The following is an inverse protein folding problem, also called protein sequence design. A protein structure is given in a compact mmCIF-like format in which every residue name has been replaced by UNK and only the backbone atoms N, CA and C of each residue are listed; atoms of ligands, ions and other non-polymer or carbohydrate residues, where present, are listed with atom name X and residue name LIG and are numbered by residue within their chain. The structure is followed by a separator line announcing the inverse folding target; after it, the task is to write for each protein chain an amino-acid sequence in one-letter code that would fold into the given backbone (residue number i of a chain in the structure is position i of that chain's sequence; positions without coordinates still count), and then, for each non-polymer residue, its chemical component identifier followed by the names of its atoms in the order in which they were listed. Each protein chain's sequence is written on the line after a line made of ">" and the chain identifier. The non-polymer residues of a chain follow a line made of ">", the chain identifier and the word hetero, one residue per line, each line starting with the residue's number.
data_IF_289851244121
#
_entry.id   IF_289851244121
#
_cell.length_a   1.000
_cell.length_b   1.000
_cell.length_c   1.000
_cell.angle_alpha   90.00
_cell.angle_beta   90.00
_cell.angle_gamma   90.00
#
_symmetry.space_group_name_H-M   'P 1'
#
loop_
_entity.id
_entity.type
_entity.pdbx_description
1 polymer ?
#
# COMPACT_ATOMS: atom_id res chain seq x y z
N UNK A 1 -9.88 -8.54 18.73
CA UNK A 1 -8.89 -9.25 19.72
C UNK A 1 -7.85 -8.77 18.91
N UNK A 2 -7.57 -8.61 17.92
CA UNK A 2 -6.12 -8.60 17.46
C UNK A 2 -6.26 -7.25 16.84
N UNK A 3 -7.27 -6.71 16.02
CA UNK A 3 -6.14 -5.29 16.18
C UNK A 3 -6.22 -4.61 17.27
N UNK A 4 -6.93 -4.72 18.63
CA UNK A 4 -6.18 -3.72 19.85
C UNK A 4 -4.50 -4.51 19.88
N UNK A 5 -4.28 -5.66 19.54
CA UNK A 5 -3.16 -6.39 19.96
C UNK A 5 -1.90 -5.79 19.28
N UNK A 6 -2.20 -5.58 17.55
CA UNK A 6 -1.41 -4.90 16.80
C UNK A 6 -0.68 -3.26 17.26
N UNK A 7 -2.21 -2.40 17.60
CA UNK A 7 -2.10 -1.24 18.10
C UNK A 7 -1.00 -1.19 19.43
N UNK A 8 -1.75 -2.28 20.53
CA UNK A 8 -0.49 -2.18 21.64
C UNK A 8 0.83 -2.25 21.35
N UNK A 9 1.37 -3.47 20.44
CA UNK A 9 2.31 -3.42 19.86
C UNK A 9 3.11 -1.97 19.36
N UNK A 10 1.78 -1.75 18.35
CA UNK A 10 3.05 -0.37 17.73
C UNK A 10 3.22 0.75 19.10
N UNK A 11 2.24 0.56 20.14
CA UNK A 11 2.70 1.87 21.22
C UNK A 11 3.38 1.62 22.01
N UNK A 12 3.73 0.29 22.14
CA UNK A 12 5.04 -0.26 23.25
C UNK A 12 6.33 0.60 21.57
N UNK A 13 6.26 0.13 21.05
CA UNK A 13 7.88 0.74 19.51
C UNK A 13 7.89 2.26 20.27
N UNK A 14 6.58 2.97 19.88
CA UNK A 14 6.51 4.52 20.46
C UNK A 14 7.28 4.88 21.80
N UNK A 15 6.42 4.05 22.84
CA UNK A 15 7.30 4.05 24.39
C UNK A 15 8.98 3.66 24.78
N UNK A 16 9.32 2.56 24.24
CA UNK A 16 10.71 2.13 24.15
C UNK A 16 11.42 2.70 23.14
N UNK A 17 10.77 3.96 21.71
CA UNK A 17 11.60 4.21 21.08
C UNK A 17 12.09 3.64 20.04
N UNK A 18 12.16 2.40 19.50
CA UNK A 18 12.08 1.88 18.53
C UNK A 18 11.77 2.25 17.41
N UNK A 19 10.35 2.85 17.44
CA UNK A 19 9.55 3.32 16.34
C UNK A 19 9.40 5.20 16.89
N UNK A 20 9.52 5.73 15.35
CA UNK A 20 9.08 7.21 15.35
C UNK A 20 7.71 7.68 15.14
N UNK A 21 7.02 8.61 15.06
CA UNK A 21 6.35 8.97 14.41
C UNK A 21 6.15 9.75 13.78
N UNK A 22 5.90 9.74 12.35
CA UNK A 22 6.51 10.93 11.31
C UNK A 22 4.48 11.27 11.11
N UNK A 23 5.38 12.45 10.33
CA UNK A 23 3.83 12.93 9.53
C UNK A 23 4.45 13.21 8.05
N UNK A 24 3.56 13.04 7.18
CA UNK A 24 3.94 12.86 5.92
C UNK A 24 4.89 11.64 5.25
N UNK A 25 5.71 11.31 4.51
CA UNK A 25 6.27 10.28 4.16
C UNK A 25 7.70 10.32 4.78
N UNK A 26 8.01 8.72 5.07
CA UNK A 26 9.27 8.90 5.70
C UNK A 26 10.63 8.60 4.80
N UNK A 27 10.63 8.65 3.72
CA UNK A 27 11.56 8.72 2.40
C UNK A 27 12.46 9.76 3.01
N UNK A 28 12.24 10.86 3.51
CA UNK A 28 13.33 12.19 3.44
C UNK A 28 13.85 11.30 5.21
N UNK A 29 13.26 11.36 6.08
CA UNK A 29 13.61 10.60 7.28
C UNK A 29 14.82 9.54 7.66
N UNK A 30 14.61 9.06 6.55
CA UNK A 30 15.41 7.33 5.98
C UNK A 30 16.23 8.32 5.49
N UNK A 31 16.78 8.89 4.49
CA UNK A 31 17.68 9.89 3.90
C UNK A 31 18.34 10.43 4.32
N UNK A 32 17.88 10.53 5.89
CA UNK A 32 18.66 11.82 6.33
C UNK A 32 19.01 11.13 8.00
N UNK A 33 18.86 9.44 7.68
CA UNK A 33 19.41 8.59 8.46
C UNK A 33 19.01 8.83 10.20
N UNK A 34 17.61 9.77 10.02
CA UNK A 34 16.51 9.28 11.56
C UNK A 34 15.99 8.08 11.64
N UNK A 35 15.50 7.22 10.83
CA UNK A 35 15.04 5.94 10.81
C UNK A 35 15.71 4.53 9.88
N UNK A 36 15.80 3.74 10.87
CA UNK A 36 17.09 3.00 9.90
C UNK A 36 16.20 2.08 9.01
N UNK A 37 14.86 1.96 9.41
CA UNK A 37 14.11 1.30 8.71
C UNK A 37 12.49 1.98 8.13
N UNK A 38 11.71 1.61 7.38
CA UNK A 38 10.19 1.86 7.42
C UNK A 38 9.65 0.99 6.27
N UNK A 39 8.30 1.01 6.56
CA UNK A 39 7.44 0.17 5.75
C UNK A 39 6.90 1.02 4.69
N UNK A 40 6.74 1.02 3.55
CA UNK A 40 6.48 1.92 2.20
C UNK A 40 5.88 1.30 1.35
N UNK A 41 5.02 1.86 0.44
CA UNK A 41 4.71 1.40 -0.76
C UNK A 41 5.47 1.09 -2.11
N UNK A 42 5.78 0.09 -2.76
CA UNK A 42 7.02 0.02 -3.58
C UNK A 42 6.80 0.66 -4.83
N UNK A 43 5.99 1.67 -4.55
CA UNK A 43 5.83 3.12 -5.44
C UNK A 43 6.41 4.02 -5.28
N UNK A 44 6.65 3.84 -3.50
CA UNK A 44 7.48 5.10 -3.16
C UNK A 44 9.40 4.59 -3.39
N UNK A 45 9.68 3.37 -4.15
CA UNK A 45 10.97 3.21 -3.84
C UNK A 45 12.32 4.24 -4.58
N UNK A 46 11.65 5.00 -5.57
CA UNK A 46 12.73 6.21 -6.30
C UNK A 46 12.68 7.00 -5.50
N UNK A 47 11.46 7.53 -4.46
CA UNK A 47 11.47 8.81 -3.65
C UNK A 47 12.44 8.01 -2.62
N UNK A 48 13.03 6.97 -2.12
CA UNK A 48 13.89 6.36 -1.27
C UNK A 48 15.28 6.61 -1.75
N UNK A 49 15.24 6.48 -3.20
CA UNK A 49 16.83 6.58 -3.70
C UNK A 49 17.47 8.07 -3.69
N UNK A 50 16.36 8.36 -3.96
CA UNK A 50 16.58 10.13 -4.45
C UNK A 50 16.90 10.56 -3.16
N UNK A 51 16.27 10.13 -1.94
CA UNK A 51 16.28 10.83 -0.64
C UNK A 51 16.99 10.64 0.06
N UNK A 52 18.28 9.36 -0.34
CA UNK A 52 19.35 8.57 0.09
C UNK A 52 20.52 9.17 -0.83
N UNK A 53 20.06 9.39 -2.32
CA UNK A 53 21.24 9.98 -2.85
C UNK A 53 22.45 9.74 -2.69
N UNK A 54 22.43 8.21 -2.36
CA UNK A 54 24.08 7.43 -2.57
C UNK A 54 24.86 7.33 -0.97
N UNK A 55 23.73 8.34 -0.13
CA UNK A 55 24.44 8.30 1.19
C UNK A 55 25.16 7.56 1.97
N UNK A 56 24.23 5.89 1.67
CA UNK A 56 24.17 4.85 2.15
C UNK A 56 23.59 3.71 1.56
N UNK A 57 24.13 2.68 1.50
CA UNK A 57 23.06 1.36 0.81
C UNK A 57 22.06 0.64 1.99
N UNK A 58 21.37 0.31 0.73
CA UNK A 58 19.75 -0.27 1.21
C UNK A 58 18.93 -1.37 0.29
N UNK A 59 18.12 -1.83 1.10
CA UNK A 59 17.24 -2.76 0.15
C UNK A 59 15.91 -2.94 0.79
N UNK A 60 15.18 -3.42 0.02
CA UNK A 60 13.96 -3.93 0.17
C UNK A 60 14.12 -5.71 0.66
N UNK A 61 12.90 -5.74 1.61
CA UNK A 61 12.68 -6.77 2.48
C UNK A 61 10.81 -7.28 2.48
N UNK A 62 10.92 -8.47 2.24
CA UNK A 62 9.50 -8.86 2.52
C UNK A 62 8.72 -8.23 4.20
N UNK A 63 7.73 -7.76 3.75
CA UNK A 63 6.38 -7.38 5.14
C UNK A 63 6.84 -8.37 6.05
N UNK A 64 7.39 -8.04 7.65
CA UNK A 64 6.96 -8.64 8.50
C UNK A 64 6.08 -9.22 9.22
N UNK A 65 6.23 -10.46 9.45
CA UNK A 65 5.07 -11.18 10.04
C UNK A 65 4.53 -11.12 11.15
N UNK A 66 3.67 -11.27 11.69
CA UNK A 66 3.29 -11.41 13.13
C UNK A 66 2.36 -12.44 13.26
N UNK A 67 1.29 -12.65 13.52
CA UNK A 67 0.17 -14.22 13.61
C UNK A 67 0.24 -15.27 12.31
N UNK A 68 0.13 -14.05 11.30
CA UNK A 68 0.25 -14.37 9.92
C UNK A 68 0.79 -13.39 8.96
N UNK A 69 1.29 -13.88 7.46
CA UNK A 69 1.83 -13.08 6.41
C UNK A 69 0.73 -12.35 6.08
N UNK A 70 1.27 -10.80 5.71
CA UNK A 70 -0.70 -10.28 5.23
C UNK A 70 0.28 -9.53 4.44
N UNK A 71 0.05 -9.30 2.84
CA UNK A 71 0.42 -8.03 1.73
C UNK A 71 -0.73 -7.24 1.27
N UNK A 72 -1.04 -6.30 1.87
CA UNK A 72 -1.74 -5.05 1.34
C UNK A 72 -1.82 -4.80 -0.03
N UNK A 73 -2.22 -5.79 -1.29
CA UNK A 73 -2.34 -4.90 -2.35
C UNK A 73 -3.28 -3.61 -2.68
N UNK A 74 -2.23 -2.33 -3.26
CA UNK A 74 -2.88 -0.98 -3.10
C UNK A 74 -2.11 -0.22 -4.72
N UNK A 75 -2.80 0.59 -5.15
CA UNK A 75 -2.22 1.29 -6.28
C UNK A 75 -3.15 2.01 -6.86
N UNK A 76 -3.04 2.35 -8.11
CA UNK A 76 -3.95 2.94 -9.18
C UNK A 76 -5.02 2.03 -10.10
N UNK A 77 -6.05 2.20 -9.85
CA UNK A 77 -7.14 1.92 -10.84
C UNK A 77 -6.95 2.51 -12.37
N UNK A 78 -7.90 1.51 -13.16
CA UNK A 78 -8.45 2.46 -14.87
C UNK A 78 -9.76 1.64 -14.44
N UNK A 79 -10.90 2.73 -14.53
CA UNK A 79 -11.84 2.74 -14.17
C UNK A 79 -12.59 3.15 -15.74
N UNK A 80 -13.90 2.47 -16.33
CA UNK A 80 -13.85 2.48 -17.45
C UNK A 80 -15.79 3.11 -17.01
N UNK A 81 -16.33 4.13 -17.10
CA UNK A 81 -17.87 4.53 -16.90
C UNK A 81 -19.13 3.80 -17.59
N UNK A 82 -19.86 3.98 -16.87
CA UNK A 82 -21.54 2.90 -17.43
C UNK A 82 -22.08 3.50 -18.86
N UNK A 83 -21.80 5.27 -18.25
CA UNK A 83 -22.67 5.64 -19.21
C UNK A 83 -21.83 6.05 -20.32
N UNK A 84 -20.68 5.52 -20.88
CA UNK A 84 -19.82 5.54 -21.75
C UNK A 84 -20.78 4.72 -22.81
N UNK A 85 -20.81 5.12 -24.16
CA UNK A 85 -20.97 4.72 -25.34
C UNK A 85 -20.29 3.33 -25.85
N UNK A 86 -21.10 2.53 -26.47
CA UNK A 86 -20.56 1.26 -26.81
C UNK A 86 -19.20 1.06 -27.72
N UNK A 87 -19.14 2.15 -28.65
CA UNK A 87 -18.01 2.45 -29.24
C UNK A 87 -16.54 2.91 -28.60
N UNK A 88 -17.11 3.91 -27.11
CA UNK A 88 -15.82 4.37 -26.31
C UNK A 88 -15.54 3.27 -25.49
N UNK A 89 -16.54 2.05 -24.96
CA UNK A 89 -15.83 1.14 -24.22
C UNK A 89 -15.43 0.39 -24.70
N UNK A 90 -15.47 -0.47 -26.38
CA UNK A 90 -14.78 -0.72 -27.01
C UNK A 90 -13.32 -0.39 -27.64
N UNK A 91 -13.04 0.72 -27.31
CA UNK A 91 -11.70 1.94 -27.90
C UNK A 91 -11.30 1.42 -25.97
N UNK A 92 -11.57 1.54 -25.15
CA UNK A 92 -11.22 1.30 -23.68
C UNK A 92 -10.86 0.24 -23.69
N UNK A 93 -11.28 -0.83 -24.27
CA UNK A 93 -11.10 -2.08 -23.81
C UNK A 93 -9.49 -2.74 -24.70
N UNK A 94 -9.75 -1.79 -25.67
CA UNK A 94 -8.59 -2.15 -26.73
C UNK A 94 -7.19 -1.19 -26.18
N UNK A 95 -7.55 -0.29 -25.55
CA UNK A 95 -6.27 0.55 -24.79
C UNK A 95 -6.12 0.18 -23.24
N UNK A 96 -6.78 -0.41 -22.83
CA UNK A 96 -6.03 -1.23 -21.59
C UNK A 96 -5.85 -2.39 -21.70
N UNK A 97 -6.04 -3.44 -22.95
CA UNK A 97 -5.21 -4.54 -23.32
C UNK A 97 -3.69 -4.20 -23.82
N UNK A 98 -4.18 -3.02 -24.50
CA UNK A 98 -2.39 -2.41 -24.81
C UNK A 98 -1.65 -2.13 -23.76
N UNK A 99 -2.21 -1.24 -22.72
CA UNK A 99 -1.24 -0.61 -21.92
C UNK A 99 -0.77 -1.50 -20.61
N UNK A 100 -1.57 -2.53 -20.64
CA UNK A 100 -1.08 -3.37 -19.57
C UNK A 100 -0.76 -5.08 -20.35
N UNK A 101 -0.49 -4.74 -21.55
CA UNK A 101 0.18 -5.69 -22.31
C UNK A 101 2.02 -6.34 -21.84
N UNK A 102 2.37 -7.09 -22.13
CA UNK A 102 3.82 -7.38 -21.54
C UNK A 102 4.78 -6.20 -21.50
N UNK A 103 4.98 -5.87 -22.55
CA UNK A 103 6.00 -4.62 -22.98
C UNK A 103 5.54 -3.56 -22.54
N UNK A 104 4.32 -2.96 -22.46
CA UNK A 104 4.13 -1.48 -21.46
C UNK A 104 4.23 -1.29 -19.96
N UNK A 105 3.67 -2.86 -19.89
CA UNK A 105 3.57 -3.16 -18.21
C UNK A 105 5.12 -3.23 -17.59
N UNK A 106 5.82 -3.83 -18.24
CA UNK A 106 7.12 -3.94 -18.00
C UNK A 106 8.13 -2.09 -18.07
N UNK A 107 7.68 -1.68 -18.72
CA UNK A 107 8.01 -0.38 -19.58
C UNK A 107 7.87 0.50 -18.17
N UNK A 108 6.08 0.64 -17.75
CA UNK A 108 5.81 1.42 -16.26
C UNK A 108 6.16 0.77 -15.21
N UNK A 109 6.49 -0.56 -14.82
CA UNK A 109 7.14 -1.06 -13.95
C UNK A 109 8.81 -0.18 -13.47
N UNK A 110 9.22 -0.75 -14.74
CA UNK A 110 10.51 -0.19 -14.30
C UNK A 110 11.27 1.22 -14.22
N UNK A 111 10.11 2.11 -15.32
CA UNK A 111 10.30 3.37 -14.98
C UNK A 111 9.59 4.12 -13.49
N UNK A 112 8.59 3.15 -12.39
CA UNK A 112 8.08 3.95 -11.55
C UNK A 112 8.31 3.47 -10.22
N UNK A 113 8.46 1.95 -10.46
CA UNK A 113 8.51 1.27 -9.16
C UNK A 113 7.50 0.55 -8.57
N UNK A 114 6.58 0.58 -9.52
CA UNK A 114 5.07 -0.11 -9.44
C UNK A 114 5.93 -1.76 -10.36
N UNK A 115 5.10 -2.50 -9.55
CA UNK A 115 5.41 -4.25 -10.32
C UNK A 115 4.36 -3.92 -11.80
N UNK A 116 5.12 -5.16 -12.56
CA UNK A 116 4.31 -5.33 -14.03
C UNK A 116 2.59 -5.92 -13.50
N UNK A 117 1.89 -5.18 -13.73
CA UNK A 117 0.32 -5.71 -13.58
C UNK A 117 -0.31 -7.30 -14.55
N UNK A 118 0.57 -8.06 -14.93
CA UNK A 118 0.68 -9.54 -15.61
C UNK A 118 1.76 -10.37 -15.16
N UNK A 119 1.11 -11.72 -15.16
CA UNK A 119 2.17 -12.91 -14.83
C UNK A 119 2.84 -12.54 -16.08
N UNK A 120 3.18 -12.17 -17.51
CA UNK A 120 3.94 -12.20 -19.18
C UNK A 120 5.06 -11.08 -18.34
N UNK A 121 4.55 -9.94 -18.16
CA UNK A 121 4.98 -8.90 -17.53
C UNK A 121 6.43 -8.99 -16.40
N UNK A 122 6.20 -9.73 -14.97
CA UNK A 122 6.83 -10.42 -13.97
C UNK A 122 7.82 -11.25 -14.82
N UNK A 123 7.49 -12.29 -15.57
CA UNK A 123 8.65 -13.07 -16.45
C UNK A 123 9.17 -12.58 -17.42
N UNK A 124 8.89 -11.44 -17.92
CA UNK A 124 9.57 -10.90 -19.10
C UNK A 124 10.99 -10.69 -19.14
N UNK A 125 11.68 -10.74 -20.00
CA UNK A 125 13.13 -11.03 -19.92
C UNK A 125 13.91 -9.71 -19.44
N UNK A 126 13.45 -8.28 -19.73
CA UNK A 126 13.63 -7.03 -19.77
C UNK A 126 13.73 -6.53 -18.46
N UNK A 127 12.18 -7.09 -17.39
CA UNK A 127 11.94 -7.10 -16.38
C UNK A 127 12.99 -8.09 -14.88
N UNK A 128 13.09 -9.19 -15.81
CA UNK A 128 14.22 -9.85 -15.22
C UNK A 128 15.68 -9.54 -14.94
N UNK A 129 16.02 -8.90 -16.11
CA UNK A 129 17.21 -8.27 -15.95
C UNK A 129 17.43 -6.96 -15.34
N UNK A 130 16.37 -6.22 -15.10
CA UNK A 130 16.07 -4.64 -14.68
C UNK A 130 16.26 -5.08 -12.95
N UNK A 131 15.90 -6.59 -12.14
CA UNK A 131 15.97 -6.35 -11.32
C UNK A 131 17.11 -7.10 -10.59
N UNK A 132 17.90 -8.17 -11.91
CA UNK A 132 19.34 -8.42 -11.22
C UNK A 132 20.71 -7.36 -11.46
N UNK A 133 19.89 -5.92 -11.83
CA UNK A 133 20.66 -5.02 -12.22
C UNK A 133 20.42 -4.18 -10.87
N UNK A 134 19.39 -4.81 -10.06
CA UNK A 134 18.65 -3.62 -9.07
C UNK A 134 17.96 -4.48 -7.87
N UNK A 135 19.29 -5.55 -7.75
CA UNK A 135 18.96 -6.39 -6.30
C UNK A 135 18.28 -5.94 -4.94
N UNK A 136 18.75 -4.41 -4.56
CA UNK A 136 18.21 -3.49 -3.47
C UNK A 136 16.44 -3.43 -3.97
N UNK A 137 16.00 -3.55 -4.83
CA UNK A 137 14.60 -3.51 -5.03
C UNK A 137 13.79 -5.10 -5.15
N UNK A 138 14.51 -6.25 -5.14
CA UNK A 138 14.17 -7.34 -5.88
C UNK A 138 12.91 -7.72 -4.87
N UNK A 139 12.55 -7.67 -3.82
CA UNK A 139 11.98 -8.10 -2.57
C UNK A 139 10.53 -7.43 -3.16
N UNK A 140 10.67 -6.78 -3.62
CA UNK A 140 9.44 -5.75 -4.61
C UNK A 140 8.23 -6.92 -5.13
N UNK A 141 9.18 -7.77 -5.98
CA UNK A 141 9.16 -8.55 -6.87
C UNK A 141 8.57 -9.74 -6.33
N UNK A 142 8.49 -10.23 -4.76
CA UNK A 142 8.08 -11.86 -4.35
C UNK A 142 7.03 -11.98 -4.65
N UNK A 143 6.96 -13.07 -5.23
CA UNK A 143 5.73 -14.05 -5.47
C UNK A 143 5.39 -14.30 -4.08
N UNK A 144 5.82 -14.65 -3.71
CA UNK A 144 5.53 -15.72 -2.29
C UNK A 144 4.57 -14.15 -1.59
N UNK A 145 4.80 -13.18 -1.64
CA UNK A 145 4.06 -12.53 -1.20
C UNK A 145 2.87 -11.98 -1.38
N UNK A 146 2.85 -12.53 -2.93
CA UNK A 146 0.97 -12.45 -3.43
C UNK A 146 0.32 -13.87 -3.00
N UNK A 147 0.76 -14.87 -2.27
CA UNK A 147 0.10 -15.74 -1.91
C UNK A 147 -0.96 -15.43 -0.36
N UNK A 148 -0.07 -13.97 0.06
CA UNK A 148 -1.00 -13.66 0.88
C UNK A 148 -1.05 -12.13 1.00
N UNK A 149 -1.35 -11.69 -0.15
CA UNK A 149 -1.63 -10.55 -0.98
C UNK A 149 -3.48 -10.40 0.11
N UNK A 150 -3.90 -9.26 -0.26
CA UNK A 150 -5.33 -8.77 0.57
C UNK A 150 -5.77 -7.46 -0.78
N UNK A 151 -7.14 -7.70 -0.47
CA UNK A 151 -7.65 -6.28 -1.06
C UNK A 151 -8.77 -5.65 0.24
N UNK A 152 -8.74 -4.11 -0.15
CA UNK A 152 -9.28 -3.22 0.80
C UNK A 152 -11.07 -3.57 0.49
N UNK A 153 -11.83 -3.50 1.51
CA UNK A 153 -13.12 -3.75 1.76
C UNK A 153 -13.90 -2.97 0.23
N UNK A 154 -14.55 -3.69 -0.44
CA UNK A 154 -15.12 -2.94 -1.60
C UNK A 154 -16.93 -2.55 -1.26
N UNK A 155 -16.52 -1.86 -0.41
CA UNK A 155 -18.05 -0.61 -0.24
C UNK A 155 -17.76 0.67 -0.46
N UNK A 156 -19.04 0.73 -0.91
CA UNK A 156 -19.40 2.48 -1.17
C UNK A 156 -18.67 3.49 -0.07
N UNK A 157 -18.95 3.49 0.93
CA UNK A 157 -18.85 3.74 2.50
C UNK A 157 -16.82 3.59 3.02
N UNK A 158 -15.95 2.85 1.93
CA UNK A 158 -15.10 2.21 2.75
C UNK A 158 -13.94 3.61 2.24
N UNK A 159 -13.88 4.51 1.94
CA UNK A 159 -12.50 5.55 1.75
C UNK A 159 -13.23 6.24 3.58
N UNK A 160 -14.41 6.46 3.62
CA UNK A 160 -14.80 7.29 4.35
C UNK A 160 -14.50 6.13 6.13
N UNK A 161 -14.78 4.88 5.95
CA UNK A 161 -14.39 4.18 6.82
C UNK A 161 -13.09 4.25 7.07
N UNK A 162 -12.26 3.88 5.68
CA UNK A 162 -10.82 4.21 6.22
C UNK A 162 -10.00 5.48 7.07
N UNK A 163 -10.38 6.58 6.33
CA UNK A 163 -10.53 8.04 7.44
C UNK A 163 -10.86 7.77 8.69
N UNK A 164 -11.62 7.15 9.24
CA UNK A 164 -11.98 6.74 10.59
C UNK A 164 -11.47 6.12 11.27
N UNK A 165 -10.78 4.77 10.26
CA UNK A 165 -9.61 4.02 11.12
C UNK A 165 -8.06 4.78 11.35
N UNK A 166 -7.90 6.14 10.30
CA UNK A 166 -6.56 5.82 10.31
C UNK A 166 -7.23 7.55 11.49
N UNK A 167 -8.03 8.11 11.64
CA UNK A 167 -8.14 8.95 12.98
C UNK A 167 -7.97 8.07 14.02
N UNK A 168 -8.69 7.27 14.45
CA UNK A 168 -8.84 6.49 15.26
C UNK A 168 -7.06 5.96 15.99
N UNK A 169 -6.26 5.10 14.89
CA UNK A 169 -5.26 4.79 15.22
C UNK A 169 -4.54 5.82 15.30
N UNK A 170 -4.65 7.48 15.47
CA UNK A 170 -3.77 8.50 15.46
C UNK A 170 -3.90 8.57 16.54
N UNK A 171 -5.02 8.88 17.01
CA UNK A 171 -5.41 9.19 18.27
C UNK A 171 -4.85 8.50 19.44
N UNK A 172 -4.94 7.54 19.38
CA UNK A 172 -4.26 6.16 20.00
C UNK A 172 -2.99 6.38 20.12
N UNK A 173 -2.43 6.47 18.82
CA UNK A 173 -0.54 7.12 19.12
C UNK A 173 -0.26 8.60 19.79
N UNK A 174 -1.18 9.06 19.89
CA UNK A 174 -1.02 10.57 20.71
C UNK A 174 -1.69 10.34 22.15
N UNK A 175 -1.50 9.33 22.33
CA UNK A 175 -1.98 9.21 23.82
C UNK A 175 -3.12 8.64 24.33
N UNK A 176 -4.33 8.49 23.89
CA UNK A 176 -5.98 8.38 23.91
C UNK A 176 -5.73 6.93 24.24
N UNK A 177 -6.98 6.31 25.29
CA UNK A 177 -7.42 5.59 25.53
C UNK A 177 -7.62 4.44 24.98
N UNK A 178 -7.10 3.26 24.20
CA UNK A 178 -6.94 1.76 22.95
C UNK A 178 -8.76 1.81 23.34
N UNK A 179 -9.24 1.59 24.25
CA UNK A 179 -10.84 1.12 24.20
C UNK A 179 -11.54 1.80 24.05
N UNK A 180 -11.17 3.55 24.20
CA UNK A 180 -12.49 4.24 23.77
C UNK A 180 -12.08 4.81 22.44
N UNK A 181 -10.88 5.05 22.17
CA UNK A 181 -10.74 5.65 20.47
C UNK A 181 -11.46 4.04 19.64
N UNK A 182 -11.40 3.08 20.05
CA UNK A 182 -11.85 1.43 19.59
C UNK A 182 -12.63 1.81 19.38
N UNK A 183 -13.86 1.53 20.57
CA UNK A 183 -15.08 2.03 20.68
C UNK A 183 -15.77 3.19 19.92
N UNK A 184 -15.45 4.28 20.02
CA UNK A 184 -15.91 5.54 19.02
C UNK A 184 -15.86 5.46 17.73
N UNK A 185 -14.60 5.35 17.07
CA UNK A 185 -14.00 4.38 16.02
C UNK A 185 -15.23 3.24 15.36
N UNK A 186 -15.22 2.36 16.48
CA UNK A 186 -16.19 1.38 15.40
C UNK A 186 -17.79 2.07 15.47
N UNK A 187 -18.14 2.93 16.05
CA UNK A 187 -19.06 3.52 16.27
C UNK A 187 -19.42 4.50 14.95
N UNK A 188 -18.74 5.48 14.73
CA UNK A 188 -18.79 5.78 13.80
C UNK A 188 -18.25 5.16 12.38
N UNK A 189 -17.83 4.09 12.80
CA UNK A 189 -18.04 3.06 11.03
C UNK A 189 -19.11 2.35 10.82
N UNK A 190 -19.88 2.11 11.95
CA UNK A 190 -21.26 1.62 11.94
C UNK A 190 -22.04 2.55 11.58
N UNK A 191 -21.88 3.26 11.75
CA UNK A 191 -23.03 4.38 11.19
C UNK A 191 -22.97 5.01 9.97
N UNK A 192 -22.01 4.86 9.67
CA UNK A 192 -21.38 5.17 8.05
C UNK A 192 -22.05 4.25 7.00
N UNK A 193 -21.20 2.64 7.56
CA UNK A 193 -22.33 1.76 6.63
C UNK A 193 -23.79 1.71 6.53
N UNK A 194 -23.97 1.68 7.93
CA UNK A 194 -25.41 2.14 8.13
C UNK A 194 -26.27 3.04 7.17
N UNK A 195 -25.65 4.29 7.12
CA UNK A 195 -26.13 5.29 6.01
C UNK A 195 -26.27 4.81 4.48
N UNK A 196 -24.64 4.12 4.37
CA UNK A 196 -24.51 3.59 2.83
C UNK A 196 -25.88 2.46 2.63
N UNK A 197 -26.11 1.72 3.85
CA UNK A 197 -27.54 0.82 3.73
C UNK A 197 -28.75 1.41 3.04
N UNK A 198 -29.13 2.72 3.98
CA UNK A 198 -30.15 2.87 3.84
C UNK A 198 -30.50 3.79 2.72
N UNK A 199 -29.28 4.32 2.22
CA UNK A 199 -29.28 5.16 1.11
C UNK A 199 -29.15 4.43 -0.39
N UNK A 200 -29.09 2.64 -0.23
CA UNK A 200 -29.12 1.75 -1.35
C UNK A 200 -30.68 0.88 -1.41
N UNK A 201 -31.73 1.26 -0.47
CA UNK A 201 -33.17 0.82 -0.72
C UNK A 201 -33.83 2.41 -0.76
#
# INVERSE_FOLDING_TARGET
>A
PEGKKALQQMIGMLEDGSALLIDGYEDASFGDRMIAMYIGSSAGITYAENSVGGKFEFSTAPLPSGVRPGAPFMGTNIALFDAATEEEKAAAAKFVKWLTNADNTVYFATKTGYLPVTYSGLSHPEYQAWLAANPHKAAIANLEAFEYGYWQPKIAAWEECRGLISEMVTKVFLGEDIDLSLAEGRYQIEEVIQEMLNERF
#
